data_IF_468382517954
#
_entry.id   IF_468382517954
#
_cell.length_a   1.000
_cell.length_b   1.000
_cell.length_c   1.000
_cell.angle_alpha   90.00
_cell.angle_beta   90.00
_cell.angle_gamma   90.00
#
_symmetry.space_group_name_H-M   'P 1'
#
loop_
_entity.id
_entity.type
_entity.pdbx_description
1 polymer ?
#
# COMPACT_ATOMS: atom_id res chain seq x y z
N UNK A 1 3.41 0.26 9.91
CA UNK A 1 2.41 1.65 9.92
C UNK A 1 1.50 1.51 10.63
N UNK A 2 0.61 2.53 11.26
CA UNK A 2 -0.85 2.36 11.56
C UNK A 2 -1.48 3.16 10.84
N UNK A 3 -2.82 2.54 10.10
CA UNK A 3 -4.31 2.97 9.84
C UNK A 3 -4.72 3.96 10.26
N UNK A 4 -5.78 4.61 9.75
CA UNK A 4 -7.29 5.40 10.70
C UNK A 4 -7.64 6.19 9.23
N UNK A 5 -9.09 5.81 9.51
CA UNK A 5 -10.08 6.51 8.35
C UNK A 5 -10.72 4.74 7.74
N UNK A 6 -10.51 5.02 6.81
CA UNK A 6 -11.49 3.77 6.06
C UNK A 6 -10.62 2.36 6.16
N UNK A 7 -9.16 2.49 6.59
CA UNK A 7 -8.58 1.65 6.94
C UNK A 7 -8.07 1.52 8.07
N UNK A 8 -8.91 1.05 9.71
CA UNK A 8 -8.45 0.97 10.83
C UNK A 8 -7.77 -0.22 11.24
N UNK A 9 -6.34 -0.11 11.59
CA UNK A 9 -5.33 -1.36 11.69
C UNK A 9 -4.13 -1.05 11.62
N UNK A 10 -3.06 -1.99 11.41
CA UNK A 10 -1.75 -2.08 11.42
C UNK A 10 -0.99 -2.83 9.98
N UNK A 11 0.16 -2.09 9.73
CA UNK A 11 0.42 -2.75 8.17
C UNK A 11 2.01 -2.78 8.79
N UNK A 12 2.65 -4.35 8.45
CA UNK A 12 4.01 -4.51 8.74
C UNK A 12 4.97 -5.15 7.49
N UNK A 13 6.16 -4.66 7.71
CA UNK A 13 6.67 -5.33 6.60
C UNK A 13 8.29 -4.56 6.33
N UNK A 14 8.77 -5.43 5.00
CA UNK A 14 10.27 -4.97 5.15
C UNK A 14 9.83 -4.02 3.33
N UNK A 15 10.90 -3.22 3.34
CA UNK A 15 11.62 -2.50 2.19
C UNK A 15 12.78 -2.91 2.05
N UNK A 16 13.38 -2.85 0.51
CA UNK A 16 14.38 -3.37 0.08
C UNK A 16 14.94 -1.91 -0.89
N UNK A 17 15.82 -1.23 -1.20
CA UNK A 17 15.84 -0.10 -1.52
C UNK A 17 17.62 0.43 -1.90
N UNK A 18 18.30 0.73 -2.92
CA UNK A 18 18.89 0.89 -3.94
C UNK A 18 19.21 2.42 -4.47
N UNK A 19 19.77 2.98 -3.91
CA UNK A 19 20.23 4.77 -3.99
C UNK A 19 21.38 4.73 -5.23
N UNK A 20 21.10 5.67 -6.16
CA UNK A 20 22.14 6.31 -6.60
C UNK A 20 22.48 7.49 -6.64
N UNK A 21 23.00 8.07 -7.28
CA UNK A 21 23.77 9.93 -7.65
C UNK A 21 21.96 10.30 -8.14
N UNK A 22 22.43 11.72 -7.52
CA UNK A 22 21.15 12.77 -8.19
C UNK A 22 20.01 12.46 -7.99
N UNK A 23 19.84 11.69 -6.80
CA UNK A 23 18.43 11.47 -6.08
C UNK A 23 17.97 10.40 -6.89
N UNK A 24 18.13 9.15 -7.88
CA UNK A 24 17.98 8.15 -8.39
C UNK A 24 17.73 6.78 -7.84
N UNK A 25 17.25 6.31 -7.56
CA UNK A 25 17.32 4.65 -7.20
C UNK A 25 15.96 3.93 -7.18
N UNK A 26 16.10 3.16 -6.44
CA UNK A 26 14.29 2.29 -6.48
C UNK A 26 14.11 1.66 -5.47
N UNK A 27 13.00 1.45 -4.82
CA UNK A 27 12.89 0.58 -3.53
C UNK A 27 11.84 -0.61 -4.30
N UNK A 28 11.56 -1.74 -3.60
CA UNK A 28 10.60 -2.46 -3.33
C UNK A 28 10.20 -2.50 -1.98
N UNK A 29 8.75 -2.64 -1.45
CA UNK A 29 8.06 -3.10 0.00
C UNK A 29 6.94 -4.37 -0.20
N UNK A 30 6.92 -5.14 0.83
CA UNK A 30 5.67 -5.82 0.65
C UNK A 30 5.76 -5.48 2.21
N UNK A 31 4.43 -5.46 2.41
CA UNK A 31 3.54 -4.95 3.84
C UNK A 31 1.99 -6.11 4.33
N UNK A 32 1.92 -6.52 5.25
CA UNK A 32 1.21 -7.01 5.18
C UNK A 32 0.19 -5.82 6.16
N UNK A 33 -1.32 -5.91 5.88
CA UNK A 33 -2.46 -4.92 6.55
C UNK A 33 -3.39 -6.03 7.41
N UNK A 34 -3.36 -5.89 8.74
CA UNK A 34 -4.52 -6.19 9.62
C UNK A 34 -5.55 -5.65 10.11
N UNK A 35 -6.75 -5.18 10.03
CA UNK A 35 -7.27 -4.73 10.49
C UNK A 35 -8.76 -5.24 9.97
N UNK A 36 -9.80 -3.47 9.65
CA UNK A 36 -11.08 -3.62 9.05
C UNK A 36 -10.55 -2.42 7.78
N UNK A 37 -10.90 -2.83 6.31
CA UNK A 37 -11.63 -1.81 5.88
C UNK A 37 -13.23 -1.52 5.67
N UNK A 38 -13.26 -0.36 5.60
CA UNK A 38 -14.99 -0.24 5.84
C UNK A 38 -15.48 -1.37 6.72
N UNK A 39 -15.05 -1.31 7.71
CA UNK A 39 -15.79 -2.03 8.56
C UNK A 39 -16.04 -3.47 8.30
N UNK A 40 -15.02 -4.04 7.49
CA UNK A 40 -14.63 -5.40 7.09
C UNK A 40 -13.88 -6.16 7.55
N UNK A 41 -13.33 -6.90 8.09
CA UNK A 41 -12.46 -7.58 9.04
C UNK A 41 -11.46 -8.42 8.21
N UNK A 42 -10.31 -8.14 8.13
CA UNK A 42 -9.32 -9.15 7.69
C UNK A 42 -8.12 -8.52 7.54
N UNK A 43 -7.01 -9.20 6.65
CA UNK A 43 -5.95 -9.21 6.19
C UNK A 43 -5.84 -9.44 4.79
N UNK A 44 -4.54 -8.38 4.49
CA UNK A 44 -4.06 -8.19 2.81
C UNK A 44 -2.57 -8.12 3.12
N UNK A 45 -2.03 -7.85 1.73
CA UNK A 45 -1.00 -7.37 1.76
C UNK A 45 -0.36 -6.50 0.58
N UNK A 46 0.22 -5.50 0.60
CA UNK A 46 0.22 -4.39 -0.52
C UNK A 46 1.92 -4.74 -0.93
N UNK A 47 2.04 -4.70 -1.83
CA UNK A 47 3.27 -4.69 -2.79
C UNK A 47 3.79 -3.21 -3.47
N UNK A 48 4.72 -2.30 -2.99
CA UNK A 48 4.84 -1.10 -3.28
C UNK A 48 6.21 -1.39 -4.75
N UNK A 49 6.22 -0.03 -5.64
CA UNK A 49 7.21 -0.50 -6.52
C UNK A 49 7.50 1.43 -6.50
N UNK A 50 9.01 1.66 -6.35
CA UNK A 50 8.81 3.16 -6.17
C UNK A 50 10.02 2.98 -7.14
N UNK A 51 10.31 4.48 -8.02
CA UNK A 51 11.56 4.46 -8.74
C UNK A 51 11.60 5.77 -8.72
N UNK A 52 12.90 6.73 -8.71
CA UNK A 52 13.15 7.69 -9.27
C UNK A 52 14.03 7.76 -9.96
N UNK A 53 14.39 8.65 -10.86
CA UNK A 53 15.17 9.20 -11.81
C UNK A 53 15.00 10.70 -11.73
N UNK A 54 16.26 10.94 -11.01
CA UNK A 54 16.68 12.61 -10.91
C UNK A 54 15.86 13.71 -10.41
N UNK A 55 15.39 12.61 -9.26
CA UNK A 55 14.18 13.20 -8.33
C UNK A 55 12.60 13.39 -8.88
N UNK A 56 12.31 12.84 -10.00
CA UNK A 56 11.00 12.97 -10.40
C UNK A 56 10.62 11.09 -10.40
N UNK A 57 9.41 10.86 -9.35
CA UNK A 57 9.29 9.74 -8.88
C UNK A 57 8.19 9.12 -9.36
N UNK A 58 8.23 8.14 -9.73
CA UNK A 58 6.95 7.06 -10.16
C UNK A 58 6.67 5.71 -8.96
N UNK A 59 5.65 5.92 -8.44
CA UNK A 59 5.25 4.75 -7.48
C UNK A 59 3.93 4.05 -7.58
N UNK A 60 4.22 2.73 -7.63
CA UNK A 60 2.71 2.16 -7.68
C UNK A 60 2.97 1.42 -6.21
N UNK A 61 1.45 1.33 -6.05
CA UNK A 61 1.17 0.35 -4.86
C UNK A 61 -0.37 -0.16 -5.03
N UNK A 62 -0.64 -1.63 -4.90
CA UNK A 62 -1.02 -2.85 -5.29
C UNK A 62 -1.27 -3.90 -4.11
N UNK A 63 -2.93 -3.93 -3.75
CA UNK A 63 -2.89 -4.87 -3.43
C UNK A 63 -1.98 -6.23 -3.69
N UNK A 64 -1.45 -7.35 -3.17
CA UNK A 64 -1.22 -8.49 -3.65
C UNK A 64 -2.13 -9.48 -4.01
N UNK A 65 -2.60 -9.93 -5.72
CA UNK A 65 -3.38 -10.83 -5.35
C UNK A 65 -3.68 -12.17 -4.78
N UNK A 66 -5.09 -12.56 -4.43
CA UNK A 66 -5.35 -13.45 -3.24
C UNK A 66 -4.98 -13.23 -1.99
N UNK A 67 -4.68 -12.41 -1.44
CA UNK A 67 -3.80 -12.31 -0.49
C UNK A 67 -4.98 -11.63 0.99
N UNK A 68 -5.55 -11.56 0.04
CA UNK A 68 -6.88 -10.75 1.32
C UNK A 68 -7.39 -11.73 1.94
N UNK A 69 -7.90 -12.06 3.45
CA UNK A 69 -8.46 -12.95 4.12
C UNK A 69 -9.93 -12.72 5.04
N UNK A 70 -10.21 -13.52 5.72
CA UNK A 70 -12.05 -12.96 6.27
C UNK A 70 -12.57 -12.19 5.26
N UNK A 71 -13.37 -11.48 5.83
CA UNK A 71 -14.34 -11.16 4.58
C UNK A 71 -14.03 -10.01 3.77
N UNK A 72 -12.22 -9.77 3.89
CA UNK A 72 -11.67 -9.04 2.77
C UNK A 72 -11.49 -10.13 1.64
N UNK A 73 -11.17 -11.30 1.59
CA UNK A 73 -11.29 -12.45 0.75
C UNK A 73 -11.46 -12.18 -0.85
N UNK A 74 -10.58 -11.72 -2.03
CA UNK A 74 -11.07 -11.31 -3.53
C UNK A 74 -10.23 -10.50 -3.29
N UNK A 75 -10.09 -9.36 -2.33
CA UNK A 75 -10.33 -8.07 -2.58
C UNK A 75 -8.85 -7.95 -3.47
N UNK A 76 -8.92 -6.74 -4.36
CA UNK A 76 -7.85 -6.13 -5.15
C UNK A 76 -7.80 -4.69 -5.11
N UNK A 77 -7.04 -4.02 -5.80
CA UNK A 77 -6.77 -2.61 -4.89
C UNK A 77 -5.38 -1.80 -5.97
N UNK A 78 -5.91 -0.62 -6.02
CA UNK A 78 -4.94 0.35 -5.76
C UNK A 78 -4.39 1.33 -4.89
N UNK A 79 -3.27 1.27 -4.08
CA UNK A 79 -3.33 2.08 -3.20
C UNK A 79 -2.30 3.78 -3.18
N UNK A 80 -3.25 4.55 -3.23
CA UNK A 80 -2.59 5.81 -3.60
C UNK A 80 -2.02 6.73 -2.72
N UNK A 81 -0.81 7.25 -2.66
CA UNK A 81 -0.45 7.59 -2.11
C UNK A 81 -0.38 9.26 -2.32
N UNK A 82 -0.61 10.44 -1.81
CA UNK A 82 -0.22 11.67 -1.85
C UNK A 82 0.46 12.51 -0.78
N UNK A 83 1.41 13.06 -1.13
CA UNK A 83 2.59 14.11 0.04
C UNK A 83 1.61 15.45 0.03
N UNK A 84 1.30 15.91 0.57
CA UNK A 84 0.70 17.24 0.71
C UNK A 84 1.16 18.01 2.64
N UNK A 85 2.18 19.01 2.27
CA UNK A 85 2.60 19.69 3.09
C UNK A 85 3.29 18.48 4.20
N UNK A 86 4.29 17.62 3.53
CA UNK A 86 4.56 16.45 4.51
C UNK A 86 3.54 15.38 5.40
N UNK A 87 2.26 15.85 4.93
CA UNK A 87 1.21 14.47 5.81
C UNK A 87 1.23 13.30 4.11
N UNK A 88 1.55 12.68 4.84
CA UNK A 88 1.21 11.33 3.68
C UNK A 88 -0.63 10.93 4.23
N UNK A 89 -1.14 11.07 3.13
CA UNK A 89 -2.46 10.66 2.51
C UNK A 89 -2.47 9.71 1.60
N UNK A 90 -3.33 8.25 2.30
CA UNK A 90 -3.61 7.41 1.97
C UNK A 90 -4.81 7.24 0.74
N UNK A 91 -4.97 6.81 0.03
CA UNK A 91 -6.73 6.22 -0.27
C UNK A 91 -6.54 4.66 -1.37
N UNK A 92 -7.16 3.91 -0.74
CA UNK A 92 -7.37 2.73 -1.29
C UNK A 92 -8.60 2.60 -2.36
N UNK A 93 -8.26 2.59 -3.90
CA UNK A 93 -9.08 2.09 -4.55
C UNK A 93 -9.22 0.97 -4.78
N UNK A 94 -10.62 -0.14 -4.32
CA UNK A 94 -10.55 -1.36 -4.17
C UNK A 94 -12.12 -1.88 -4.81
N UNK A 95 -11.71 -2.66 -5.29
CA UNK A 95 -12.91 -4.01 -5.19
C UNK A 95 -12.80 -4.96 -4.45
N UNK A 96 -13.98 -5.50 -3.84
CA UNK A 96 -14.25 -6.75 -3.61
C UNK A 96 -15.32 -7.62 -4.35
N UNK A 97 -15.65 -9.14 -4.55
CA UNK A 97 -16.61 -9.41 -4.85
C UNK A 97 -17.95 -9.36 -4.16
N UNK A 98 -18.54 -8.86 -5.32
CA UNK A 98 -20.49 -9.00 -4.81
C UNK A 98 -20.64 -10.44 -4.52
N UNK A 99 -21.37 -10.44 -3.51
CA UNK A 99 -22.28 -11.86 -3.17
C UNK A 99 -23.42 -12.21 -3.91
#
# INVERSE_FOLDING_TARGET
KTFHGGIEGTGEGEMLGIMGPEQSGAYAALERVRGTLDGRTGTFALIHRGVMDKGAQELLITVVPGSGTGELTGLTGVFHLTIEGGEHRYNLEYSLPTE
#
